data_IF_170388028657
#
_entry.id   IF_170388028657
#
_cell.length_a   1.000
_cell.length_b   1.000
_cell.length_c   1.000
_cell.angle_alpha   90.00
_cell.angle_beta   90.00
_cell.angle_gamma   90.00
#
_symmetry.space_group_name_H-M   'P 1'
#
loop_
_entity.id
_entity.type
_entity.pdbx_description
1 polymer ?
#
# COMPACT_ATOMS: atom_id res chain seq x y z
N UNK A 1 -8.77 -6.75 17.52
CA UNK A 1 -8.47 -5.19 16.67
C UNK A 1 -9.37 -4.22 17.54
N UNK A 2 -10.83 -4.56 17.71
CA UNK A 2 -11.84 -3.70 18.49
C UNK A 2 -11.02 -2.83 19.54
N UNK A 3 -10.30 -3.01 20.38
CA UNK A 3 -9.26 -2.34 21.58
C UNK A 3 -8.85 -1.39 20.90
N UNK A 4 -8.24 -1.16 19.50
CA UNK A 4 -7.30 -0.82 18.69
C UNK A 4 -8.26 0.40 18.18
N UNK A 5 -9.23 -0.05 17.58
CA UNK A 5 -10.29 1.05 16.94
C UNK A 5 -11.28 2.27 18.17
N UNK A 6 -11.09 1.08 19.20
CA UNK A 6 -11.76 2.00 20.90
C UNK A 6 -10.80 2.83 21.06
N UNK A 7 -10.07 2.32 20.99
CA UNK A 7 -8.84 3.42 21.86
C UNK A 7 -8.85 4.84 20.49
N UNK A 8 -8.47 4.44 19.43
CA UNK A 8 -8.34 5.83 18.22
C UNK A 8 -9.77 6.12 18.47
N UNK A 9 -10.48 5.83 18.80
CA UNK A 9 -12.24 6.40 18.11
C UNK A 9 -12.26 7.20 19.58
N UNK A 10 -11.84 7.06 20.93
CA UNK A 10 -11.72 7.68 22.12
C UNK A 10 -11.16 8.78 22.16
N UNK A 11 -9.82 9.34 21.37
CA UNK A 11 -9.41 10.27 21.01
C UNK A 11 -10.01 11.12 19.96
N UNK A 12 -11.08 10.68 19.18
CA UNK A 12 -11.81 11.41 18.32
C UNK A 12 -10.62 10.84 16.35
N UNK A 13 -9.91 9.92 16.45
CA UNK A 13 -8.76 9.67 15.83
C UNK A 13 -9.86 8.49 14.33
N UNK A 14 -9.45 8.45 13.49
CA UNK A 14 -10.00 7.93 12.36
C UNK A 14 -9.06 6.99 11.76
N UNK A 15 -9.42 5.82 11.91
CA UNK A 15 -8.31 4.47 11.29
C UNK A 15 -9.10 3.48 10.56
N UNK A 16 -7.89 3.42 9.57
CA UNK A 16 -8.29 2.35 8.45
C UNK A 16 -7.58 1.38 8.49
N UNK A 17 -7.98 -0.03 8.26
CA UNK A 17 -7.26 -1.08 7.90
C UNK A 17 -6.73 -1.15 6.62
N UNK A 18 -5.31 -1.65 6.11
CA UNK A 18 -4.83 -1.93 5.13
C UNK A 18 -5.09 -3.06 4.89
N UNK A 19 -5.59 -3.51 3.72
CA UNK A 19 -5.44 -5.22 3.16
C UNK A 19 -4.42 -5.72 2.13
N UNK A 20 -3.84 -6.16 2.26
CA UNK A 20 -2.77 -6.70 1.34
C UNK A 20 -2.74 -8.24 1.25
N UNK A 21 -2.51 -8.53 -0.18
CA UNK A 21 -2.21 -9.86 -0.43
C UNK A 21 -0.73 -9.92 -1.27
N UNK A 22 0.50 -10.52 -0.71
CA UNK A 22 1.96 -10.33 -1.04
C UNK A 22 1.96 -11.27 -2.48
N UNK A 23 0.88 -12.24 -2.79
CA UNK A 23 1.23 -12.86 -4.06
C UNK A 23 2.77 -13.32 -4.23
N UNK A 24 3.59 -13.49 -5.26
CA UNK A 24 4.71 -13.82 -5.37
C UNK A 24 5.58 -13.33 -4.45
N UNK A 25 5.53 -12.35 -3.08
CA UNK A 25 6.46 -12.28 -2.65
C UNK A 25 6.61 -13.09 -0.96
N UNK A 26 6.83 -14.18 -1.32
CA UNK A 26 6.27 -14.87 -0.05
C UNK A 26 7.01 -16.50 -0.47
N UNK A 27 7.42 -17.56 0.57
CA UNK A 27 7.88 -18.70 0.38
C UNK A 27 6.75 -19.60 0.79
N UNK A 28 6.73 -20.77 -0.03
CA UNK A 28 5.92 -22.41 0.69
C UNK A 28 5.92 -22.28 1.92
N UNK A 29 6.91 -21.88 2.63
CA UNK A 29 7.05 -22.47 4.52
C UNK A 29 6.43 -20.76 5.44
N UNK A 30 6.02 -20.17 4.86
CA UNK A 30 5.14 -19.65 5.20
C UNK A 30 3.54 -19.28 4.87
N UNK A 31 3.42 -20.35 3.91
CA UNK A 31 1.85 -20.44 3.36
C UNK A 31 1.47 -21.80 3.17
N UNK A 32 2.14 -22.49 4.21
CA UNK A 32 1.63 -24.07 4.13
C UNK A 32 2.25 -25.23 3.04
N UNK A 33 3.09 -24.73 2.96
CA UNK A 33 4.18 -25.42 1.96
C UNK A 33 3.62 -25.55 0.44
N UNK A 34 2.36 -24.61 0.32
CA UNK A 34 1.86 -23.96 -1.17
C UNK A 34 2.80 -23.39 -2.11
N UNK A 35 2.29 -23.34 -3.33
CA UNK A 35 3.09 -22.65 -4.32
C UNK A 35 2.84 -21.16 -4.25
N UNK A 36 3.74 -20.03 -4.11
CA UNK A 36 2.93 -18.46 -4.19
C UNK A 36 2.16 -18.48 -5.50
N UNK A 37 1.28 -17.79 -5.48
CA UNK A 37 0.40 -17.22 -6.74
C UNK A 37 0.67 -15.82 -7.04
N UNK A 38 0.67 -15.54 -8.48
CA UNK A 38 0.68 -14.24 -9.08
C UNK A 38 -0.24 -14.32 -10.10
N UNK A 39 0.17 -13.12 -10.73
CA UNK A 39 -0.57 -12.49 -12.16
C UNK A 39 0.20 -13.45 -13.28
N UNK A 40 0.78 -13.98 -13.14
CA UNK A 40 1.93 -15.11 -14.16
C UNK A 40 2.90 -15.59 -13.31
N UNK A 41 3.66 -17.01 -13.90
CA UNK A 41 4.72 -17.62 -13.25
C UNK A 41 6.34 -16.93 -13.34
N UNK A 42 6.35 -15.51 -13.13
CA UNK A 42 6.96 -14.56 -13.24
C UNK A 42 7.94 -14.66 -11.73
N UNK A 43 9.68 -15.40 -11.32
CA UNK A 43 9.61 -14.92 -10.06
C UNK A 43 10.46 -13.57 -9.96
N UNK A 44 9.70 -12.82 -8.73
CA UNK A 44 10.69 -11.32 -8.13
C UNK A 44 12.06 -12.03 -8.13
N UNK A 45 12.92 -10.70 -8.69
CA UNK A 45 14.50 -11.32 -8.76
C UNK A 45 14.65 -10.32 -7.49
N UNK A 46 16.34 -10.97 -7.29
CA UNK A 46 16.91 -10.15 -5.87
C UNK A 46 16.01 -9.90 -4.73
N UNK A 47 14.79 -11.15 -4.61
CA UNK A 47 13.62 -10.29 -3.47
C UNK A 47 13.52 -11.82 -2.83
N UNK A 48 14.36 -10.98 -1.32
CA UNK A 48 14.08 -12.16 0.06
C UNK A 48 12.86 -12.33 0.79
N UNK A 49 12.46 -13.05 1.35
CA UNK A 49 11.43 -12.95 2.44
C UNK A 49 11.98 -13.81 3.72
N UNK A 50 10.98 -13.31 5.33
CA UNK A 50 11.83 -13.78 6.38
C UNK A 50 10.72 -14.88 6.27
N UNK A 51 11.62 -16.22 6.31
CA UNK A 51 10.89 -17.47 6.77
C UNK A 51 11.51 -17.89 8.45
N UNK A 52 10.22 -18.05 9.27
CA UNK A 52 10.30 -19.03 10.44
C UNK A 52 9.37 -20.08 11.14
N UNK A 53 10.20 -21.09 10.15
CA UNK A 53 9.59 -22.32 10.17
C UNK A 53 9.65 -23.18 11.39
N UNK A 54 10.00 -22.59 12.22
CA UNK A 54 10.03 -23.43 13.55
C UNK A 54 11.82 -24.04 13.75
N UNK A 55 12.42 -23.74 12.55
CA UNK A 55 13.80 -24.68 12.65
C UNK A 55 14.79 -23.03 13.28
N UNK A 56 15.57 -23.88 14.01
CA UNK A 56 16.72 -23.16 14.83
C UNK A 56 17.39 -22.00 14.06
N UNK A 57 16.97 -21.83 12.70
CA UNK A 57 18.09 -20.90 11.91
C UNK A 57 16.55 -20.11 11.04
N UNK A 58 15.73 -19.60 11.69
CA UNK A 58 15.21 -18.73 11.00
C UNK A 58 15.67 -17.62 10.41
N UNK A 59 15.68 -17.09 9.07
CA UNK A 59 16.07 -15.96 8.34
C UNK A 59 15.32 -15.24 7.17
N UNK A 60 16.56 -14.78 6.18
CA UNK A 60 15.77 -14.21 4.62
C UNK A 60 16.31 -15.40 3.93
N UNK A 61 14.96 -15.80 3.12
CA UNK A 61 15.39 -16.78 1.80
C UNK A 61 15.26 -16.59 0.72
N UNK A 62 15.64 -16.46 -0.75
CA UNK A 62 15.18 -16.33 -2.01
C UNK A 62 13.35 -16.40 -2.21
N UNK A 63 12.86 -15.67 -2.59
CA UNK A 63 11.53 -16.35 -3.37
C UNK A 63 11.46 -17.04 -4.13
N UNK A 64 10.35 -17.76 -4.31
CA UNK A 64 10.22 -18.85 -5.40
C UNK A 64 9.34 -18.40 -7.15
N UNK A 65 9.61 -19.21 -7.60
CA UNK A 65 8.58 -19.32 -8.87
C UNK A 65 7.35 -19.12 -8.53
N UNK A 66 6.29 -17.90 -8.59
CA UNK A 66 5.12 -18.26 -8.36
C UNK A 66 4.38 -19.59 -9.13
N UNK A 67 2.92 -19.58 -9.48
CA UNK A 67 2.20 -20.50 -10.15
C UNK A 67 1.66 -19.09 -10.46
N UNK A 68 0.54 -19.18 -11.76
CA UNK A 68 -0.15 -18.07 -12.29
C UNK A 68 -1.45 -18.28 -11.69
N UNK A 69 -2.25 -16.93 -11.28
CA UNK A 69 -3.53 -17.36 -11.27
C UNK A 69 -4.75 -17.90 -12.39
N UNK A 70 -5.44 -19.09 -11.73
CA UNK A 70 -6.55 -19.20 -13.06
C UNK A 70 -7.53 -18.29 -12.83
N UNK A 71 -8.48 -18.03 -13.43
CA UNK A 71 -9.60 -17.41 -13.49
C UNK A 71 -10.72 -17.04 -12.27
N UNK A 72 -10.49 -18.85 -11.85
CA UNK A 72 -11.24 -19.29 -10.43
C UNK A 72 -10.41 -18.38 -9.41
N UNK A 73 -9.16 -18.74 -9.54
CA UNK A 73 -8.42 -17.73 -8.50
C UNK A 73 -8.54 -16.46 -8.35
N UNK A 74 -8.85 -15.70 -9.25
CA UNK A 74 -8.72 -14.59 -9.30
C UNK A 74 -10.45 -14.01 -8.75
N UNK A 75 -11.26 -15.31 -8.82
CA UNK A 75 -12.82 -14.90 -8.58
C UNK A 75 -12.80 -15.09 -6.68
N UNK A 76 -11.93 -16.10 -6.69
CA UNK A 76 -11.69 -16.50 -4.86
C UNK A 76 -11.03 -15.15 -4.15
N UNK A 77 -9.95 -14.68 -4.77
CA UNK A 77 -9.19 -13.69 -3.88
C UNK A 77 -10.16 -12.44 -4.11
N UNK A 78 -10.83 -12.00 -4.97
CA UNK A 78 -11.65 -10.77 -5.00
C UNK A 78 -12.86 -11.30 -3.96
N UNK A 79 -13.08 -12.48 -3.83
CA UNK A 79 -14.33 -12.44 -2.76
C UNK A 79 -13.43 -12.75 -1.54
N UNK A 80 -12.61 -13.04 -1.11
CA UNK A 80 -11.27 -12.68 0.29
C UNK A 80 -11.19 -11.47 0.38
N UNK A 81 -11.12 -10.23 -0.57
CA UNK A 81 -10.82 -9.16 -0.10
C UNK A 81 -11.76 -8.50 0.20
N UNK A 82 -13.04 -9.00 -0.18
CA UNK A 82 -14.52 -8.71 -0.02
C UNK A 82 -15.12 -8.92 1.32
N UNK A 83 -14.37 -10.31 1.93
CA UNK A 83 -14.65 -10.28 3.16
C UNK A 83 -14.09 -10.29 4.39
N UNK A 84 -13.03 -9.61 3.48
CA UNK A 84 -11.77 -8.95 4.46
C UNK A 84 -12.03 -7.56 4.54
N UNK A 85 -12.69 -6.66 3.83
CA UNK A 85 -13.05 -5.36 4.24
C UNK A 85 -14.81 -5.45 5.35
N UNK A 86 -15.71 -6.55 4.88
CA UNK A 86 -16.52 -6.87 5.61
C UNK A 86 -15.63 -6.99 7.27
N UNK A 87 -14.91 -7.95 7.37
CA UNK A 87 -14.59 -8.41 8.79
C UNK A 87 -13.57 -6.84 9.40
N UNK A 88 -13.22 -6.02 8.29
CA UNK A 88 -12.56 -4.65 8.95
C UNK A 88 -13.23 -3.97 9.50
N UNK A 89 -14.90 -3.83 8.92
CA UNK A 89 -15.87 -2.72 9.44
C UNK A 89 -16.06 -3.52 10.80
N UNK A 90 -16.39 -4.65 10.88
CA UNK A 90 -16.94 -5.31 12.09
C UNK A 90 -16.00 -5.32 13.01
N UNK A 91 -14.94 -5.05 12.70
CA UNK A 91 -14.04 -5.17 13.97
C UNK A 91 -13.98 -3.37 14.19
N UNK A 92 -14.65 -2.45 13.61
CA UNK A 92 -14.68 -0.91 14.11
C UNK A 92 -13.83 0.01 13.37
N UNK A 93 -13.36 -0.34 12.45
CA UNK A 93 -12.36 -0.08 11.69
C UNK A 93 -13.79 1.34 10.60
N UNK A 94 -12.65 2.46 10.32
CA UNK A 94 -13.92 3.54 9.91
C UNK A 94 -14.02 3.53 8.45
N UNK A 95 -12.54 2.68 7.76
CA UNK A 95 -12.85 2.44 6.23
C UNK A 95 -11.59 1.61 5.62
N UNK A 96 -11.15 0.76 4.79
CA UNK A 96 -9.81 -0.01 4.36
C UNK A 96 -9.37 0.90 3.49
N UNK A 97 -7.89 0.63 3.00
CA UNK A 97 -6.93 0.67 2.35
C UNK A 97 -6.66 -0.12 1.31
N UNK A 98 -6.75 -0.91 -0.06
CA UNK A 98 -6.44 -1.69 -0.66
C UNK A 98 -4.71 -1.53 -1.24
N UNK A 99 -4.18 -2.62 -0.75
CA UNK A 99 -2.84 -2.03 -1.07
C UNK A 99 -2.53 -2.42 -2.38
N UNK A 100 -2.42 -1.80 -3.23
CA UNK A 100 -2.09 -1.71 -4.84
C UNK A 100 -0.63 -1.79 -5.15
N UNK A 101 0.15 -1.58 -4.29
CA UNK A 101 1.51 -0.99 -4.40
C UNK A 101 2.60 -2.13 -4.29
N UNK A 102 3.76 -1.98 -4.19
CA UNK A 102 5.27 -2.08 -3.42
C UNK A 102 5.58 -3.78 -4.36
N UNK A 103 4.86 -3.52 -5.71
CA UNK A 103 5.42 -5.14 -5.93
C UNK A 103 4.39 -6.58 -5.15
N UNK A 104 3.05 -6.01 -4.44
CA UNK A 104 2.47 -7.47 -4.36
C UNK A 104 1.05 -7.52 -5.25
N UNK A 105 0.20 -8.40 -4.95
CA UNK A 105 -0.60 -8.95 -5.60
C UNK A 105 -1.20 -8.48 -6.68
N UNK A 106 -1.91 -7.03 -6.09
CA UNK A 106 -2.42 -6.32 -7.25
C UNK A 106 -1.78 -5.26 -8.03
N UNK A 107 -0.55 -5.41 -7.39
CA UNK A 107 0.61 -4.24 -8.43
C UNK A 107 1.12 -5.24 -9.45
N UNK A 108 1.66 -6.80 -9.20
CA UNK A 108 1.71 -7.75 -9.94
C UNK A 108 0.73 -7.82 -11.45
N UNK A 109 -0.48 -7.25 -11.05
CA UNK A 109 -1.07 -7.48 -12.54
C UNK A 109 -1.38 -5.83 -12.87
N UNK A 110 -0.85 -5.27 -12.15
CA UNK A 110 -0.98 -3.94 -13.18
C UNK A 110 0.97 -3.62 -14.03
N UNK A 111 2.18 -4.17 -13.20
CA UNK A 111 3.29 -4.33 -13.68
C UNK A 111 3.19 -4.80 -15.22
N UNK A 112 3.74 -4.26 -16.13
CA UNK A 112 3.92 -4.66 -17.05
C UNK A 112 5.34 -5.84 -17.47
N UNK A 113 5.84 -6.51 -16.50
CA UNK A 113 7.36 -7.06 -16.57
C UNK A 113 6.68 -8.53 -15.66
N UNK A 114 6.00 -7.71 -14.51
CA UNK A 114 5.42 -9.14 -13.59
C UNK A 114 4.50 -9.84 -14.50
N UNK A 115 3.81 -8.99 -15.39
CA UNK A 115 1.75 -9.99 -16.12
C UNK A 115 2.63 -10.16 -17.56
N UNK A 116 2.70 -11.34 -17.77
CA UNK A 116 2.65 -11.34 -19.12
C UNK A 116 1.83 -12.07 -19.83
N UNK A 117 0.33 -12.59 -18.61
CA UNK A 117 -0.58 -12.64 -19.45
C UNK A 117 -1.48 -12.71 -20.98
N UNK A 118 -1.74 -13.71 -21.91
CA UNK A 118 -2.47 -13.12 -23.17
C UNK A 118 -4.06 -12.95 -23.43
N UNK A 119 -4.95 -13.09 -21.89
CA UNK A 119 -5.94 -12.99 -21.59
C UNK A 119 -6.37 -11.91 -20.98
N UNK A 120 -7.73 -11.22 -20.43
CA UNK A 120 -8.25 -10.28 -20.21
C UNK A 120 -7.84 -9.51 -18.63
N UNK A 121 -6.61 -9.90 -18.51
CA UNK A 121 -5.89 -9.30 -17.29
C UNK A 121 -4.59 -9.10 -18.21
N UNK A 122 -4.23 -9.18 -19.05
CA UNK A 122 -2.73 -9.16 -19.48
C UNK A 122 -2.84 -8.28 -20.88
N UNK A 123 -1.77 -7.72 -20.89
CA UNK A 123 -1.49 -7.01 -22.55
C UNK A 123 -1.46 -5.67 -22.12
N UNK A 124 -3.05 -5.04 -22.58
CA UNK A 124 -2.96 -3.40 -22.49
C UNK A 124 -3.49 -3.25 -21.18
N UNK A 125 -3.10 -1.78 -20.88
CA UNK A 125 -3.10 -1.28 -19.70
C UNK A 125 -4.47 -1.53 -18.76
N UNK A 126 -5.43 -1.66 -19.85
CA UNK A 126 -6.84 -1.52 -19.42
C UNK A 126 -7.12 -3.11 -18.71
N UNK A 127 -6.57 -4.21 -19.82
CA UNK A 127 -6.34 -5.52 -18.96
C UNK A 127 -5.41 -5.27 -17.73
N UNK A 128 -4.57 -5.26 -18.06
CA UNK A 128 -3.79 -5.33 -16.31
C UNK A 128 -4.44 -4.21 -15.04
N UNK A 129 -5.23 -3.76 -15.62
CA UNK A 129 -6.11 -2.84 -14.42
C UNK A 129 -7.24 -3.40 -13.89
N UNK A 130 -7.71 -4.07 -14.97
CA UNK A 130 -9.04 -5.52 -14.06
C UNK A 130 -8.75 -5.72 -13.05
N UNK A 131 -8.17 -6.33 -12.74
CA UNK A 131 -8.18 -7.53 -11.52
C UNK A 131 -8.32 -6.16 -10.22
N UNK A 132 -7.39 -4.63 -10.35
CA UNK A 132 -7.70 -3.88 -9.38
C UNK A 132 -8.99 -3.36 -9.21
N UNK A 133 -9.70 -2.93 -10.46
CA UNK A 133 -11.35 -2.91 -10.59
C UNK A 133 -12.19 -3.58 -9.87
N UNK A 134 -12.36 -4.87 -10.47
CA UNK A 134 -12.80 -5.43 -9.87
C UNK A 134 -12.64 -6.25 -7.75
N UNK A 135 -11.52 -5.95 -7.79
CA UNK A 135 -11.48 -6.02 -6.08
C UNK A 135 -12.18 -4.91 -5.74
N UNK A 136 -11.73 -3.36 -6.27
CA UNK A 136 -12.62 -2.48 -5.76
C UNK A 136 -13.94 -2.52 -5.56
N UNK A 137 -14.59 -2.28 -6.95
CA UNK A 137 -15.81 -2.87 -7.11
C UNK A 137 -16.45 -4.08 -5.96
N UNK A 138 -16.03 -4.97 -5.67
CA UNK A 138 -16.54 -5.82 -4.91
C UNK A 138 -16.16 -5.54 -3.31
N UNK A 139 -15.15 -4.52 -2.87
CA UNK A 139 -15.30 -3.58 -1.64
C UNK A 139 -15.97 -2.48 -1.51
N UNK A 140 -16.04 -1.93 -2.86
CA UNK A 140 -17.10 -0.69 -2.67
C UNK A 140 -18.96 -1.08 -2.85
N UNK A 141 -18.76 -2.31 -3.11
CA UNK A 141 -20.65 -3.00 -2.30
C UNK A 141 -20.41 -3.71 -1.50
N UNK A 142 -19.68 -4.17 -0.89
CA UNK A 142 -19.58 -4.57 0.21
C UNK A 142 -19.59 -3.36 2.00
N UNK A 143 -19.22 -2.37 1.78
CA UNK A 143 -18.92 -1.07 2.05
C UNK A 143 -19.30 -0.20 2.39
N UNK A 144 -19.43 0.40 0.78
CA UNK A 144 -19.52 1.62 0.52
C UNK A 144 -18.11 2.37 -0.04
N UNK A 145 -18.16 3.43 -1.02
CA UNK A 145 -17.41 4.31 -2.01
C UNK A 145 -16.41 5.30 -0.69
N UNK A 146 -16.98 5.78 0.05
CA UNK A 146 -16.89 6.32 1.46
C UNK A 146 -15.95 5.76 2.21
N UNK A 147 -15.92 4.36 2.31
CA UNK A 147 -14.97 3.61 3.04
C UNK A 147 -13.67 2.65 2.52
N UNK A 148 -13.71 2.60 0.88
CA UNK A 148 -12.43 2.38 0.43
C UNK A 148 -11.78 3.45 -0.31
N UNK A 149 -10.21 3.04 0.43
CA UNK A 149 -9.49 4.04 0.08
C UNK A 149 -8.26 3.19 -1.09
N UNK A 150 -7.41 3.34 -1.54
CA UNK A 150 -6.60 2.71 -2.67
C UNK A 150 -4.34 3.28 -2.64
N UNK A 151 -4.40 2.09 -2.58
CA UNK A 151 -2.61 2.71 -2.58
C UNK A 151 -1.84 2.04 -3.97
N UNK A 152 -1.23 3.22 -4.29
CA UNK A 152 -0.65 2.72 -5.56
C UNK A 152 1.27 3.27 -5.10
N UNK A 153 1.88 2.93 -5.65
CA UNK A 153 3.38 2.88 -5.88
C UNK A 153 3.96 3.09 -7.20
N UNK A 154 3.71 3.84 -8.26
CA UNK A 154 4.09 4.19 -9.89
C UNK A 154 5.89 3.98 -10.13
N UNK A 155 6.23 4.46 -8.68
CA UNK A 155 8.01 4.64 -9.36
C UNK A 155 8.92 3.82 -8.48
N UNK A 156 8.05 3.21 -8.13
CA UNK A 156 8.55 1.98 -6.70
C UNK A 156 9.46 0.42 -7.96
N UNK A 157 10.66 0.05 -7.23
CA UNK A 157 11.96 -1.11 -7.62
C UNK A 157 11.33 -2.01 -6.66
N UNK A 158 10.67 -1.92 -5.31
CA UNK A 158 10.43 -2.96 -4.41
C UNK A 158 9.75 -4.06 -5.00
N UNK A 159 10.25 -5.13 -4.44
CA UNK A 159 9.71 -6.53 -4.84
C UNK A 159 9.61 -6.50 -6.39
N UNK A 160 10.47 -6.34 -6.98
CA UNK A 160 10.79 -6.38 -8.74
C UNK A 160 9.91 -6.29 -9.16
N UNK A 161 9.01 -4.82 -8.99
CA UNK A 161 8.09 -3.81 -9.61
C UNK A 161 8.88 -2.86 -10.86
N UNK A 162 8.55 -3.08 -11.74
CA UNK A 162 9.17 -2.60 -13.24
C UNK A 162 8.18 -2.25 -14.17
N UNK A 163 7.44 -1.31 -14.37
CA UNK A 163 6.25 -1.09 -15.01
C UNK A 163 6.89 -0.32 -16.62
N UNK A 164 7.09 -0.30 -17.58
CA UNK A 164 8.03 0.20 -18.68
C UNK A 164 7.13 1.32 -18.55
N UNK A 165 5.28 1.62 -18.58
CA UNK A 165 5.30 3.66 -18.76
C UNK A 165 4.50 3.17 -17.62
N UNK A 166 5.14 4.03 -16.25
CA UNK A 166 4.47 4.03 -14.96
C UNK A 166 4.05 5.44 -14.99
N UNK A 167 4.06 6.35 -15.60
CA UNK A 167 3.45 7.74 -16.13
C UNK A 167 1.84 7.28 -16.52
N UNK A 168 2.08 6.54 -17.68
CA UNK A 168 0.30 5.69 -18.40
C UNK A 168 -0.35 5.38 -17.50
N UNK A 169 0.18 4.06 -16.99
CA UNK A 169 -0.15 2.73 -16.69
C UNK A 169 -1.40 3.61 -15.15
N UNK A 170 -0.03 4.40 -14.43
CA UNK A 170 -0.77 4.83 -12.96
C UNK A 170 -1.66 5.94 -13.30
N UNK A 171 -1.45 7.20 -14.56
CA UNK A 171 -2.26 7.76 -14.60
C UNK A 171 -3.80 7.50 -14.96
N UNK A 172 -3.49 6.42 -16.02
CA UNK A 172 -4.85 5.19 -16.43
C UNK A 172 -6.10 4.95 -15.21
N UNK A 173 -5.19 4.16 -14.07
CA UNK A 173 -5.46 3.77 -12.75
C UNK A 173 -5.82 4.91 -12.23
N UNK A 174 -5.28 6.04 -11.82
CA UNK A 174 -6.36 6.91 -11.27
C UNK A 174 -7.62 7.46 -11.58
N UNK A 175 -7.35 7.48 -13.05
CA UNK A 175 -8.43 8.08 -13.53
C UNK A 175 -9.98 6.74 -13.42
N UNK A 176 -8.82 5.03 -13.67
CA UNK A 176 -10.28 4.20 -13.71
C UNK A 176 -10.56 4.45 -12.17
N UNK A 177 -10.19 4.16 -11.20
CA UNK A 177 -10.18 4.40 -9.41
C UNK A 177 -11.36 5.50 -9.46
N UNK A 178 -11.12 6.96 -10.11
CA UNK A 178 -12.35 7.75 -10.23
C UNK A 178 -13.55 7.51 -10.47
N UNK A 179 -13.78 6.48 -11.35
CA UNK A 179 -15.33 5.75 -11.40
C UNK A 179 -15.62 5.14 -10.26
N UNK A 180 -15.39 4.70 -9.36
CA UNK A 180 -15.63 4.14 -8.06
C UNK A 180 -16.27 5.18 -7.06
N UNK A 181 -15.43 6.09 -7.34
CA UNK A 181 -15.73 7.79 -6.49
C UNK A 181 -15.22 7.02 -5.23
N UNK A 182 -14.37 6.13 -4.74
CA UNK A 182 -13.61 5.93 -3.37
C UNK A 182 -13.69 7.10 -3.19
N UNK A 183 -13.10 6.77 -0.82
CA UNK A 183 -12.81 8.09 -0.30
C UNK A 183 -11.21 8.82 -0.58
N UNK A 184 -10.39 8.21 -0.91
CA UNK A 184 -8.85 8.83 -1.19
C UNK A 184 -8.17 7.88 -2.44
N UNK A 185 -7.44 8.46 -2.71
CA UNK A 185 -5.98 7.81 -3.44
C UNK A 185 -4.89 8.01 -2.94
N UNK A 186 -4.32 6.71 -2.02
CA UNK A 186 -2.60 7.04 -1.85
C UNK A 186 -1.67 7.14 -2.92
N UNK A 187 -0.73 8.10 -2.73
CA UNK A 187 0.53 7.48 -3.52
C UNK A 187 1.65 7.44 -2.81
N UNK A 188 2.16 6.43 -3.28
CA UNK A 188 3.51 6.31 -2.35
C UNK A 188 4.56 7.00 -3.31
N UNK A 189 5.31 7.89 -2.70
CA UNK A 189 6.39 8.05 -3.34
C UNK A 189 7.64 7.07 -2.79
N UNK A 190 8.97 6.88 -3.73
CA UNK A 190 9.93 6.20 -3.44
C UNK A 190 10.65 7.23 -2.16
N UNK A 191 11.31 6.98 -1.10
CA UNK A 191 11.35 7.10 -0.08
C UNK A 191 13.32 6.75 0.40
N UNK A 192 13.50 5.81 -0.25
CA UNK A 192 15.13 5.61 -0.08
C UNK A 192 16.28 6.52 -0.84
N UNK A 193 17.47 6.52 -0.08
CA UNK A 193 18.31 7.51 -0.24
C UNK A 193 18.33 8.30 -1.98
N UNK A 194 18.54 7.43 -2.71
CA UNK A 194 18.70 7.49 -3.86
C UNK A 194 17.60 7.06 -5.02
N UNK A 195 16.17 7.73 -4.06
CA UNK A 195 15.16 6.65 -5.34
C UNK A 195 14.66 8.33 -5.95
N UNK A 196 14.37 7.94 -7.13
CA UNK A 196 13.87 9.42 -8.09
C UNK A 196 12.63 9.79 -7.83
N UNK A 197 13.02 11.26 -7.84
CA UNK A 197 11.57 12.24 -7.49
C UNK A 197 10.70 11.96 -8.69
N UNK A 198 9.19 12.12 -7.94
CA UNK A 198 8.24 11.35 -8.50
C UNK A 198 8.39 12.77 -9.55
N UNK A 199 7.86 12.87 -10.87
CA UNK A 199 7.71 14.24 -11.56
C UNK A 199 6.31 14.85 -11.75
N UNK A 200 6.41 16.04 -11.33
CA UNK A 200 5.71 17.34 -11.16
C UNK A 200 4.34 17.17 -12.44
N UNK A 201 4.68 16.59 -13.43
CA UNK A 201 3.91 16.67 -14.98
C UNK A 201 2.84 14.96 -14.34
N UNK A 202 3.30 13.79 -13.81
CA UNK A 202 3.11 13.00 -13.27
C UNK A 202 1.94 13.12 -11.98
N UNK A 203 2.33 13.96 -11.20
CA UNK A 203 1.51 14.82 -10.22
C UNK A 203 0.24 15.11 -10.55
N UNK A 204 0.45 16.12 -11.80
CA UNK A 204 -0.55 16.66 -12.46
C UNK A 204 -1.75 16.24 -12.98
N UNK A 205 -1.32 15.35 -14.08
CA UNK A 205 -1.50 13.61 -14.60
C UNK A 205 -2.81 13.67 -13.74
N UNK A 206 -2.22 12.93 -12.31
CA UNK A 206 -2.91 12.14 -11.15
C UNK A 206 -4.19 13.40 -10.89
N UNK A 207 -4.30 14.65 -10.19
CA UNK A 207 -4.83 15.19 -10.08
C UNK A 207 -5.46 15.14 -11.09
N UNK A 208 -5.39 15.78 -12.03
CA UNK A 208 -6.86 16.21 -13.26
C UNK A 208 -7.23 14.62 -13.51
N UNK A 209 -6.80 13.17 -13.11
CA UNK A 209 -7.28 12.36 -13.53
C UNK A 209 -8.27 11.68 -12.37
N UNK A 210 -7.99 11.88 -11.14
CA UNK A 210 -8.64 11.96 -9.75
C UNK A 210 -9.44 13.20 -9.05
N UNK A 211 -10.51 13.10 -9.16
CA UNK A 211 -11.19 14.16 -8.22
C UNK A 211 -11.35 14.51 -6.89
N UNK A 212 -11.02 12.88 -5.99
CA UNK A 212 -11.30 12.47 -5.20
C UNK A 212 -10.11 13.37 -4.24
N UNK A 213 -9.79 12.91 -2.59
CA UNK A 213 -9.08 13.28 -1.94
C UNK A 213 -7.70 12.36 -2.31
N UNK A 214 -6.75 13.40 -2.61
CA UNK A 214 -4.96 12.30 -2.75
C UNK A 214 -4.31 12.57 -1.76
N UNK A 215 -4.05 11.71 -1.37
CA UNK A 215 -2.49 11.68 -0.14
C UNK A 215 -1.19 10.74 -0.89
N UNK A 216 -0.40 11.90 -0.49
CA UNK A 216 0.95 11.82 -1.10
C UNK A 216 1.85 11.23 0.66
N UNK A 217 2.88 9.96 0.32
CA UNK A 217 3.53 9.84 1.58
C UNK A 217 4.62 9.51 0.77
N UNK A 218 6.32 9.70 1.42
CA UNK A 218 7.21 9.51 0.91
C UNK A 218 8.39 10.05 2.01
N UNK A 219 9.20 11.13 1.38
CA UNK A 219 10.19 12.13 2.01
C UNK A 219 9.48 13.69 2.56
N UNK A 220 8.33 13.54 2.55
CA UNK A 220 7.91 14.41 2.92
C UNK A 220 8.01 14.93 4.76
N UNK A 221 8.15 16.43 4.74
CA UNK A 221 8.21 17.04 6.16
C UNK A 221 7.14 18.17 6.11
N UNK A 222 6.95 19.14 7.46
CA UNK A 222 6.32 19.48 7.71
C UNK A 222 5.98 20.69 6.42
N UNK A 223 6.98 21.63 5.80
CA UNK A 223 7.05 22.33 5.34
C UNK A 223 7.24 21.93 3.66
N UNK A 224 7.34 21.01 3.13
CA UNK A 224 7.34 20.58 2.22
C UNK A 224 6.03 19.85 2.00
N UNK A 225 4.79 19.62 3.03
CA UNK A 225 3.92 18.75 3.42
C UNK A 225 3.11 20.15 2.61
N UNK A 226 3.23 20.94 3.80
CA UNK A 226 1.99 21.98 3.79
C UNK A 226 1.89 22.82 2.49
N UNK A 227 3.54 23.10 1.85
CA UNK A 227 3.62 23.60 0.47
C UNK A 227 2.77 22.90 -0.45
N UNK A 228 2.49 21.52 -0.90
CA UNK A 228 1.89 20.36 -1.42
C UNK A 228 0.68 20.77 -1.57
N UNK A 229 -0.01 20.86 -0.24
CA UNK A 229 -1.40 20.96 -0.20
C UNK A 229 -1.71 22.49 -0.35
N UNK A 230 -0.91 23.30 -0.01
CA UNK A 230 -1.09 24.96 -0.46
C UNK A 230 -1.28 25.21 -2.04
N UNK A 231 -0.63 24.02 -2.57
CA UNK A 231 -0.50 24.39 -4.33
C UNK A 231 -1.37 23.44 -4.76
N UNK A 232 -2.26 22.59 -4.20
CA UNK A 232 -3.24 21.90 -4.78
C UNK A 232 -2.53 20.80 -5.41
N UNK A 233 -1.46 20.14 -5.01
CA UNK A 233 -1.04 19.05 -5.58
C UNK A 233 -1.57 17.53 -4.66
N UNK A 234 -1.88 17.84 -3.83
CA UNK A 234 -2.45 17.03 -2.82
C UNK A 234 -3.45 17.37 -1.74
N UNK A 235 -4.44 16.65 -1.26
CA UNK A 235 -5.45 16.95 -0.42
C UNK A 235 -4.94 16.64 1.10
N UNK A 236 -3.67 15.79 1.02
CA UNK A 236 -3.10 15.13 2.48
C UNK A 236 -1.96 14.63 2.08
N UNK A 237 -1.04 14.60 3.36
CA UNK A 237 0.10 13.81 3.52
C UNK A 237 0.59 12.78 4.58
N UNK A 238 1.35 11.62 4.28
CA UNK A 238 1.21 10.47 4.78
C UNK A 238 2.43 10.52 5.73
N UNK A 239 2.52 10.72 7.21
CA UNK A 239 4.31 10.32 7.57
C UNK A 239 4.38 8.81 8.21
N UNK A 240 5.02 7.99 7.57
CA UNK A 240 5.72 6.38 8.93
C UNK A 240 6.75 6.77 9.50
N UNK A 241 7.77 6.97 9.01
CA UNK A 241 8.85 6.86 10.25
C UNK A 241 8.83 8.13 11.06
N UNK A 242 8.72 9.01 11.09
CA UNK A 242 8.94 9.97 11.63
C UNK A 242 7.67 10.08 12.70
N UNK A 243 6.13 9.58 12.34
CA UNK A 243 5.09 9.40 13.21
C UNK A 243 5.61 7.87 14.35
N UNK A 244 6.46 7.18 13.98
CA UNK A 244 7.22 5.97 14.49
C UNK A 244 7.75 6.54 15.80
N UNK A 245 8.50 7.26 15.80
CA UNK A 245 9.49 7.97 16.94
C UNK A 245 8.80 9.56 17.54
N UNK A 246 7.41 9.51 16.94
CA UNK A 246 6.78 10.78 17.70
C UNK A 246 5.28 10.31 17.51
N UNK A 247 5.28 10.03 19.22
CA UNK A 247 3.51 9.33 18.80
C UNK A 247 2.84 10.55 18.79
N UNK A 248 3.07 11.83 19.01
CA UNK A 248 2.18 13.10 19.28
C UNK A 248 3.08 14.01 18.15
N UNK A 249 3.31 13.68 16.62
CA UNK A 249 3.40 14.29 15.37
C UNK A 249 3.06 15.44 15.36
N UNK A 250 1.62 15.38 15.49
CA UNK A 250 0.75 16.33 15.13
C UNK A 250 0.91 17.44 15.68
N UNK A 251 1.21 17.89 16.75
CA UNK A 251 1.25 18.22 17.90
C UNK A 251 2.69 19.27 17.62
N UNK A 252 3.83 18.04 17.36
CA UNK A 252 5.38 18.59 17.33
C UNK A 252 5.59 19.64 16.21
N UNK A 253 4.49 18.95 15.03
CA UNK A 253 4.18 20.33 13.33
C UNK A 253 3.61 21.14 13.97
N UNK A 254 2.49 20.99 14.53
CA UNK A 254 2.00 22.51 15.00
C UNK A 254 2.72 23.27 15.57
N UNK A 255 3.26 23.13 16.61
CA UNK A 255 3.82 23.88 17.87
C UNK A 255 5.52 23.81 17.44
N UNK A 256 6.36 23.38 16.40
CA UNK A 256 7.37 23.44 16.11
C UNK A 256 8.09 22.80 17.17
N UNK A 257 7.89 21.63 18.04
CA UNK A 257 8.27 20.69 18.79
C UNK A 257 9.52 20.03 18.35
N UNK A 258 10.50 19.75 18.18
CA UNK A 258 11.61 19.21 17.76
C UNK A 258 11.72 17.59 17.71
N UNK A 259 11.31 16.71 16.17
CA UNK A 259 11.77 15.65 16.40
C UNK A 259 12.18 14.54 16.39
N UNK A 260 12.51 13.88 17.48
CA UNK A 260 13.07 12.57 17.43
C UNK A 260 13.47 11.41 16.59
N UNK A 261 14.37 11.38 16.60
CA UNK A 261 14.62 10.28 15.32
C UNK A 261 14.16 8.69 15.72
N UNK A 262 13.90 8.09 14.26
CA UNK A 262 13.76 7.10 15.25
C UNK A 262 15.18 5.76 14.62
N UNK A 263 14.91 4.92 15.46
CA UNK A 263 15.82 3.67 15.34
C UNK A 263 15.88 2.51 14.90
N UNK A 264 16.75 2.90 13.39
CA UNK A 264 16.38 1.66 11.87
C UNK A 264 16.40 0.49 12.32
N UNK A 265 17.16 0.22 13.53
CA UNK A 265 17.06 -1.33 14.01
C UNK A 265 15.88 -2.11 14.78
N UNK A 266 14.56 -1.26 15.07
CA UNK A 266 13.60 -1.27 14.81
C UNK A 266 12.23 -0.67 14.61
N UNK A 267 12.27 -0.40 13.10
CA UNK A 267 11.48 -0.12 12.39
C UNK A 267 10.51 -1.47 11.93
N UNK A 268 11.23 -2.37 12.17
CA UNK A 268 10.38 -3.62 11.34
C UNK A 268 11.00 -4.94 12.62
N UNK A 269 10.14 -5.90 12.90
CA UNK A 269 10.32 -6.95 13.89
C UNK A 269 10.95 -6.43 15.12
N UNK A 270 10.86 -7.39 16.16
CA UNK A 270 10.30 -6.72 17.84
C UNK A 270 8.80 -6.43 18.11
N UNK A 271 8.91 -6.29 19.31
CA UNK A 271 7.77 -6.15 19.99
C UNK A 271 7.50 -5.00 20.53
N UNK A 272 7.65 -4.28 21.83
CA UNK A 272 7.43 -3.64 22.29
C UNK A 272 8.88 -2.08 21.74
N UNK A 273 9.82 -2.45 22.02
CA UNK A 273 10.97 -1.49 21.78
C UNK A 273 10.89 -0.97 20.22
N UNK A 274 11.26 0.18 20.64
CA UNK A 274 11.07 1.43 19.01
C UNK A 274 9.54 1.11 18.31
N UNK A 275 8.72 0.75 18.77
CA UNK A 275 6.95 0.69 18.72
C UNK A 275 6.60 1.71 19.29
N UNK A 276 6.36 1.39 20.62
CA UNK A 276 5.55 1.79 21.76
C UNK A 276 6.38 2.58 22.81
N UNK A 277 7.75 2.37 22.85
CA UNK A 277 8.54 3.11 23.95
C UNK A 277 8.67 4.69 23.76
N UNK A 278 8.53 4.64 22.16
CA UNK A 278 9.02 6.72 22.45
C UNK A 278 7.78 7.52 23.25
N UNK A 279 8.96 8.17 23.69
CA UNK A 279 7.93 9.58 24.53
C UNK A 279 7.29 10.53 23.57
N UNK A 280 6.04 10.77 24.37
CA UNK A 280 5.53 12.48 23.96
C UNK A 280 6.63 13.72 24.39
N UNK A 281 7.01 15.11 23.71
CA UNK A 281 7.36 15.85 24.39
C UNK A 281 7.09 16.58 25.25
N UNK A 282 8.06 16.25 26.01
CA UNK A 282 8.01 16.99 27.65
C UNK A 282 8.17 18.46 27.87
N UNK A 283 8.72 19.67 26.89
CA UNK A 283 9.04 20.48 26.94
C UNK A 283 10.12 20.85 27.57
#
# INVERSE_FOLDING_TARGET
LEKVTDAVHEKGGVIFAQLWHVGRVTHPDNIGGEQPISSSAIKAENVKVFIDNGTDEPGFVDVVEPREMTKEDIKEVVEQYRQAALNAIEAGFDGIELHAANGYLINQFIDSEANNRSDEYGGSTENRLRFLGEVVEAMVEAIGADRVGVRLAPFTSLNGTVDATPVETYTAAAAYLNLYKIVYLHIAEVDWDDAPETPKAFKAAVREAFKGVLIYAGKYDSERGEQAVAEGVTDMVGFGRPFVANPDLPARIQYGFPLAPHDPNTLFGGAEKGLTDYPEYAG
#
